data_IF_725096650221
#
_entry.id   IF_725096650221
#
_cell.length_a   1.000
_cell.length_b   1.000
_cell.length_c   1.000
_cell.angle_alpha   90.00
_cell.angle_beta   90.00
_cell.angle_gamma   90.00
#
_symmetry.space_group_name_H-M   'P 1'
#
loop_
_entity.id
_entity.type
_entity.pdbx_description
1 polymer ?
#
# COMPACT_ATOMS: atom_id res chain seq x y z
N UNK A 1 -19.90 -38.85 -8.94
CA UNK A 1 -20.22 -37.73 -8.36
C UNK A 1 -19.31 -37.13 -8.05
N UNK A 2 -19.17 -36.00 -8.42
CA UNK A 2 -17.92 -34.78 -7.97
C UNK A 2 -19.17 -33.79 -7.10
N UNK A 3 -18.31 -33.24 -6.00
CA UNK A 3 -18.47 -32.04 -5.28
C UNK A 3 -18.03 -30.98 -5.50
N UNK A 4 -18.82 -30.07 -6.50
CA UNK A 4 -18.49 -29.00 -6.57
C UNK A 4 -18.08 -28.11 -5.60
N UNK A 5 -16.81 -27.79 -5.15
CA UNK A 5 -16.24 -27.05 -4.42
C UNK A 5 -16.84 -25.40 -4.90
N UNK A 6 -17.59 -24.48 -4.19
CA UNK A 6 -17.86 -23.65 -4.55
C UNK A 6 -16.79 -22.67 -4.05
N UNK A 7 -16.07 -21.83 -5.00
CA UNK A 7 -14.90 -21.35 -4.57
C UNK A 7 -15.97 -19.43 -4.41
N UNK A 8 -16.45 -18.78 -3.46
CA UNK A 8 -16.93 -17.76 -3.48
C UNK A 8 -16.02 -16.69 -3.55
N UNK A 9 -15.84 -16.11 -4.49
CA UNK A 9 -14.75 -14.85 -4.71
C UNK A 9 -15.03 -13.70 -4.33
N UNK A 10 -14.02 -13.17 -4.25
CA UNK A 10 -13.78 -12.08 -3.32
C UNK A 10 -14.80 -11.07 -3.93
N UNK A 11 -15.76 -10.24 -2.86
CA UNK A 11 -16.94 -9.41 -3.78
C UNK A 11 -16.19 -7.96 -3.31
N UNK A 12 -16.19 -7.02 -3.35
CA UNK A 12 -16.17 -5.84 -3.28
C UNK A 12 -17.33 -5.02 -3.28
N UNK A 13 -17.78 -4.83 -1.65
CA UNK A 13 -19.15 -4.44 -1.46
C UNK A 13 -19.19 -3.06 -1.03
N UNK A 14 -17.84 -2.24 -1.40
CA UNK A 14 -18.13 -0.66 -0.75
C UNK A 14 -17.39 -0.07 -2.24
N UNK A 15 -17.66 1.55 -1.64
CA UNK A 15 -17.08 2.60 -2.85
C UNK A 15 -15.59 2.34 -2.72
N UNK A 16 -14.35 2.58 -3.65
CA UNK A 16 -12.84 2.80 -3.30
C UNK A 16 -13.17 3.90 -2.63
N UNK A 17 -11.75 4.13 -1.64
CA UNK A 17 -11.69 5.10 -0.85
C UNK A 17 -10.32 5.82 -1.31
N UNK A 18 -9.81 6.88 -1.78
CA UNK A 18 -8.53 7.33 -2.30
C UNK A 18 -7.71 7.74 -0.43
N UNK A 19 -6.33 6.75 -0.79
CA UNK A 19 -5.79 6.85 0.60
C UNK A 19 -4.22 7.75 0.01
N UNK A 20 -4.15 8.25 -1.23
CA UNK A 20 -2.59 9.16 -1.15
C UNK A 20 -3.37 10.27 -0.73
N UNK A 21 -2.54 10.76 -0.60
CA UNK A 21 -1.97 12.63 -0.41
C UNK A 21 -3.20 13.55 -1.57
N UNK A 22 -3.26 14.34 -1.13
CA UNK A 22 -4.05 15.56 -2.48
C UNK A 22 -3.07 15.49 -3.26
N UNK A 23 -3.13 15.67 -4.68
CA UNK A 23 -2.40 15.98 -6.16
C UNK A 23 -1.02 14.80 -6.04
N UNK A 24 -1.44 13.47 -5.33
CA UNK A 24 0.20 12.84 -5.37
C UNK A 24 -0.23 11.89 -6.14
N UNK A 25 0.38 11.81 -7.20
CA UNK A 25 0.20 10.06 -7.61
C UNK A 25 1.19 8.73 -7.36
N UNK A 26 0.41 8.02 -6.58
CA UNK A 26 1.90 7.10 -5.49
C UNK A 26 1.65 5.64 -7.29
N UNK A 27 2.81 4.66 -6.68
CA UNK A 27 2.85 3.99 -6.99
C UNK A 27 4.05 3.17 -6.46
N UNK A 28 4.06 0.81 -6.90
CA UNK A 28 4.12 0.51 -6.14
C UNK A 28 4.29 0.16 -4.80
N UNK A 29 3.28 -0.28 -4.24
CA UNK A 29 2.68 -0.22 -3.22
C UNK A 29 3.19 -1.68 -2.45
N UNK A 30 3.63 -1.48 -1.17
CA UNK A 30 4.22 -2.66 -0.58
C UNK A 30 3.68 -2.34 0.89
N UNK A 31 2.70 -3.06 1.01
CA UNK A 31 1.93 -3.26 2.76
C UNK A 31 2.99 -4.00 3.42
N UNK A 32 2.55 -3.45 4.75
CA UNK A 32 3.51 -3.96 6.43
C UNK A 32 2.74 -5.74 6.70
N UNK A 33 3.32 -5.89 7.14
CA UNK A 33 3.12 -7.55 7.24
C UNK A 33 2.06 -7.73 8.14
N UNK A 34 1.49 -6.94 9.10
CA UNK A 34 0.62 -6.48 9.93
C UNK A 34 -1.11 -5.66 8.98
N UNK A 35 -0.87 -5.78 7.85
CA UNK A 35 -1.44 -4.98 6.82
C UNK A 35 -2.15 -3.60 7.76
N UNK A 36 -1.12 -2.97 8.28
CA UNK A 36 -1.69 -1.82 9.12
C UNK A 36 -1.06 -0.43 8.26
N UNK A 37 -0.22 -0.63 7.49
CA UNK A 37 0.77 0.49 6.43
C UNK A 37 0.52 0.04 5.29
N UNK A 38 0.64 0.64 4.00
CA UNK A 38 1.23 0.65 2.89
C UNK A 38 1.98 1.84 2.40
N UNK A 39 3.26 1.13 2.38
CA UNK A 39 3.86 2.18 1.78
C UNK A 39 3.99 2.32 0.11
N UNK A 40 4.04 3.74 -0.37
CA UNK A 40 4.37 3.89 -1.62
C UNK A 40 5.25 5.16 -1.95
N UNK A 41 4.94 5.18 -3.28
CA UNK A 41 6.17 6.30 -3.91
C UNK A 41 6.11 6.61 -5.21
N UNK A 42 6.55 8.05 -5.45
CA UNK A 42 5.94 8.55 -6.60
C UNK A 42 6.26 7.82 -7.85
N UNK A 43 5.99 7.51 -9.45
CA UNK A 43 5.73 6.79 -10.35
C UNK A 43 8.00 6.64 -10.52
N UNK A 44 8.37 7.67 -10.40
CA UNK A 44 9.82 7.79 -10.59
C UNK A 44 10.85 7.70 -9.84
N UNK A 45 10.02 7.02 -8.26
CA UNK A 45 11.20 6.78 -7.10
C UNK A 45 11.55 7.54 -6.27
N UNK A 46 11.08 8.89 -6.41
CA UNK A 46 11.58 9.90 -5.44
C UNK A 46 10.32 10.08 -4.62
N UNK A 47 11.02 9.97 -3.29
CA UNK A 47 10.47 10.19 -1.83
C UNK A 47 9.44 8.50 -1.75
N UNK A 48 8.95 8.53 -0.61
CA UNK A 48 8.13 8.03 -0.15
C UNK A 48 7.15 8.09 1.24
N UNK A 49 5.78 7.16 0.88
CA UNK A 49 4.71 7.76 2.12
C UNK A 49 4.54 6.84 2.89
N UNK A 50 4.11 6.58 3.87
CA UNK A 50 3.01 5.53 4.42
C UNK A 50 1.87 6.03 5.00
N UNK A 51 0.80 5.09 4.66
CA UNK A 51 -0.67 5.30 4.08
C UNK A 51 -1.07 4.46 4.74
N UNK A 52 -2.33 5.10 5.84
CA UNK A 52 -3.54 4.19 6.14
C UNK A 52 -4.57 3.36 5.04
N UNK A 53 -4.60 1.96 5.41
CA UNK A 53 -5.70 1.33 4.45
C UNK A 53 -6.58 1.93 4.04
N UNK A 54 -6.85 2.58 5.36
CA UNK A 54 -8.42 3.21 5.53
C UNK A 54 -8.54 4.55 4.48
N UNK A 55 -7.59 5.23 4.92
CA UNK A 55 -7.21 6.82 4.14
C UNK A 55 -7.08 7.79 5.39
N UNK A 56 -6.79 7.38 6.53
CA UNK A 56 -7.44 8.06 7.83
C UNK A 56 -6.03 8.98 8.17
N UNK A 57 -4.82 8.42 7.47
CA UNK A 57 -3.43 9.04 7.67
C UNK A 57 -2.84 8.76 6.76
N UNK A 58 -2.33 9.57 6.17
CA UNK A 58 -0.52 9.33 5.56
C UNK A 58 0.44 10.37 5.79
N UNK A 59 1.72 10.30 5.14
CA UNK A 59 2.69 11.08 5.90
C UNK A 59 4.25 10.47 5.16
N UNK A 60 4.77 11.27 4.44
CA UNK A 60 6.01 11.05 3.63
C UNK A 60 7.20 11.23 4.71
N UNK A 61 7.81 9.84 4.52
CA UNK A 61 8.92 9.74 5.25
C UNK A 61 10.26 10.55 4.45
N UNK A 62 10.23 11.09 3.26
CA UNK A 62 11.31 11.40 3.21
C UNK A 62 11.07 11.87 1.26
N UNK A 63 11.90 13.26 0.91
CA UNK A 63 11.55 13.48 -0.92
C UNK A 63 12.67 13.07 -1.52
N UNK A 64 13.40 12.11 -0.73
CA UNK A 64 15.25 12.00 -1.84
C UNK A 64 14.51 11.17 -3.02
N UNK A 65 15.13 11.68 -3.94
CA UNK A 65 15.30 10.88 -5.57
C UNK A 65 15.90 9.78 -4.83
N UNK A 66 15.29 8.62 -5.83
CA UNK A 66 15.61 7.01 -5.50
C UNK A 66 15.02 5.96 -4.55
N UNK A 67 14.72 6.92 -3.16
CA UNK A 67 14.27 6.18 -2.12
C UNK A 67 13.38 5.28 -2.34
N UNK A 68 12.20 5.30 -3.08
CA UNK A 68 11.27 4.15 -3.25
C UNK A 68 11.82 3.08 -4.00
N UNK A 69 13.15 2.99 -4.45
CA UNK A 69 13.28 2.08 -5.15
C UNK A 69 13.21 0.71 -4.42
N UNK A 70 12.71 -0.50 -4.81
CA UNK A 70 13.40 -1.37 -3.93
C UNK A 70 12.65 -2.03 -2.17
N UNK A 71 11.64 -0.87 -2.09
CA UNK A 71 11.04 -1.12 -0.48
C UNK A 71 10.47 -2.20 -0.56
N UNK A 72 10.96 -2.37 0.79
CA UNK A 72 10.23 -3.82 0.93
C UNK A 72 10.42 -3.55 3.09
N UNK A 73 9.34 -4.55 3.40
CA UNK A 73 8.83 -4.15 4.99
C UNK A 73 9.86 -5.20 5.73
N UNK A 74 10.18 -4.92 6.69
CA UNK A 74 11.26 -5.83 7.69
C UNK A 74 10.16 -7.20 8.13
N UNK A 75 10.63 -8.34 7.58
CA UNK A 75 8.78 -9.37 8.77
C UNK A 75 8.43 -8.58 9.57
N UNK A 76 9.44 -8.21 10.86
CA UNK A 76 8.65 -7.90 11.71
C UNK A 76 7.48 -6.46 11.88
N UNK A 77 7.57 -5.76 10.70
CA UNK A 77 7.05 -4.83 10.46
C UNK A 77 7.75 -3.30 11.07
N UNK A 78 8.49 -3.14 11.89
CA UNK A 78 9.24 -2.08 12.36
C UNK A 78 10.07 -1.14 11.24
N UNK A 79 10.41 -1.70 9.84
CA UNK A 79 11.22 -0.77 9.45
C UNK A 79 11.22 -0.90 7.45
N UNK A 80 10.92 -0.27 7.24
CA UNK A 80 10.67 -0.27 5.70
C UNK A 80 12.25 0.62 5.04
#
# INVERSE_FOLDING_TARGET
MLVAGAFAGIRVTGKPVQISPEGEKLAHPVWSPDGRWIAATRPNYTGFWLLSPDGSSNRQLTDAPGAGFGMAWSPDGRAI
#
